data_IF_721810629314
#
_entry.id   IF_721810629314
#
_cell.length_a   1.000
_cell.length_b   1.000
_cell.length_c   1.000
_cell.angle_alpha   90.00
_cell.angle_beta   90.00
_cell.angle_gamma   90.00
#
_symmetry.space_group_name_H-M   'P 1'
#
loop_
_entity.id
_entity.type
_entity.pdbx_description
1 polymer ?
#
# COMPACT_ATOMS: atom_id res chain seq x y z
N UNK A 1 -12.98 4.68 30.11
CA UNK A 1 -12.03 5.57 30.75
C UNK A 1 -12.54 6.79 31.09
N UNK A 2 -13.29 7.95 30.87
CA UNK A 2 -13.77 8.76 31.47
C UNK A 2 -14.76 8.62 32.18
N UNK A 3 -15.52 7.63 32.27
CA UNK A 3 -17.08 7.42 33.03
C UNK A 3 -16.17 6.88 34.21
N UNK A 4 -15.31 5.95 34.12
CA UNK A 4 -14.55 5.40 35.61
C UNK A 4 -13.96 6.38 36.66
N UNK A 5 -13.72 7.66 35.80
CA UNK A 5 -12.72 8.94 36.25
C UNK A 5 -13.75 9.16 37.07
N UNK A 6 -15.41 9.13 36.79
CA UNK A 6 -16.29 10.31 37.13
C UNK A 6 -16.45 9.64 38.29
N UNK A 7 -16.91 8.27 38.33
CA UNK A 7 -17.16 7.45 39.54
C UNK A 7 -16.36 6.96 40.63
N UNK A 8 -14.98 6.94 40.67
CA UNK A 8 -14.10 6.77 41.62
C UNK A 8 -14.11 8.43 41.83
N UNK A 9 -14.74 9.64 41.20
CA UNK A 9 -14.43 10.88 41.47
C UNK A 9 -15.42 11.51 42.88
N UNK A 10 -16.71 10.71 41.87
CA UNK A 10 -17.48 11.25 43.22
C UNK A 10 -17.67 9.88 44.23
N UNK A 11 -17.43 8.66 44.15
CA UNK A 11 -16.71 7.62 45.35
C UNK A 11 -15.74 8.85 46.51
N UNK A 12 -14.70 9.27 45.76
CA UNK A 12 -14.18 9.77 46.59
C UNK A 12 -15.09 11.26 47.60
N UNK A 13 -15.73 11.94 46.42
CA UNK A 13 -16.16 13.62 47.37
C UNK A 13 -17.69 13.01 47.97
N UNK A 14 -17.99 11.48 48.24
CA UNK A 14 -18.83 11.09 48.62
C UNK A 14 -20.63 11.10 47.87
N UNK A 15 -20.44 11.68 46.85
CA UNK A 15 -21.94 11.99 45.85
C UNK A 15 -22.62 10.93 45.17
N UNK A 16 -23.79 11.31 44.77
CA UNK A 16 -24.98 10.20 43.53
C UNK A 16 -23.87 10.37 42.55
N UNK A 17 -23.97 9.36 41.98
CA UNK A 17 -23.24 8.86 40.49
C UNK A 17 -24.22 9.77 39.53
N UNK A 18 -25.58 8.99 39.69
CA UNK A 18 -26.66 9.73 38.63
C UNK A 18 -26.76 11.14 38.88
N UNK A 19 -26.52 11.89 39.76
CA UNK A 19 -26.22 13.44 39.97
C UNK A 19 -25.53 14.10 39.54
N UNK A 20 -24.37 13.38 39.45
CA UNK A 20 -22.64 14.17 39.28
C UNK A 20 -22.64 14.33 37.66
N UNK A 21 -22.29 15.27 37.28
CA UNK A 21 -21.47 15.48 36.28
C UNK A 21 -19.95 15.79 36.14
N UNK A 22 -19.08 15.19 34.80
CA UNK A 22 -17.67 15.72 34.69
C UNK A 22 -17.74 16.37 33.51
N UNK A 23 -17.04 17.59 33.48
CA UNK A 23 -16.74 18.38 32.37
C UNK A 23 -15.06 17.98 31.90
N UNK A 24 -14.67 18.11 30.96
CA UNK A 24 -13.24 17.65 30.63
C UNK A 24 -12.73 18.39 29.08
N UNK A 25 -11.68 18.72 29.05
CA UNK A 25 -11.34 19.12 28.20
C UNK A 25 -11.12 20.94 28.33
N UNK A 26 -11.11 21.47 29.44
CA UNK A 26 -11.13 22.60 29.97
C UNK A 26 -9.90 23.19 29.95
N UNK A 27 -9.34 24.08 29.49
CA UNK A 27 -7.77 24.56 28.98
C UNK A 27 -6.96 24.58 30.80
N UNK A 28 -5.86 24.47 30.56
CA UNK A 28 -4.93 24.51 32.09
C UNK A 28 -4.85 25.93 33.00
N UNK A 29 -5.29 26.95 31.97
CA UNK A 29 -4.81 28.41 31.97
C UNK A 29 -6.53 28.88 32.65
N UNK A 30 -7.29 28.09 32.48
CA UNK A 30 -9.10 28.64 33.20
C UNK A 30 -9.23 28.80 34.73
N UNK A 31 -9.10 29.99 35.28
CA UNK A 31 -9.66 30.09 36.56
C UNK A 31 -10.60 29.60 36.98
N UNK A 32 -10.89 28.91 38.20
CA UNK A 32 -12.36 27.97 38.66
C UNK A 32 -13.55 29.45 38.43
N UNK A 33 -13.38 30.78 38.40
CA UNK A 33 -14.64 31.49 38.21
C UNK A 33 -14.78 31.86 36.85
N UNK A 34 -14.12 31.49 36.02
CA UNK A 34 -13.97 31.97 34.44
C UNK A 34 -14.65 30.15 33.98
N UNK A 35 -14.37 29.70 34.49
CA UNK A 35 -14.98 28.04 34.23
C UNK A 35 -16.50 27.60 35.09
N UNK A 36 -16.75 28.71 35.89
CA UNK A 36 -18.14 28.60 36.47
C UNK A 36 -19.14 29.67 35.66
N UNK A 37 -18.65 30.54 35.07
CA UNK A 37 -19.20 31.77 34.70
C UNK A 37 -19.03 30.72 32.51
N UNK A 38 -18.70 30.26 32.10
CA UNK A 38 -19.39 29.27 30.98
C UNK A 38 -19.53 28.52 31.15
N UNK A 39 -19.84 27.63 32.34
CA UNK A 39 -20.99 26.27 32.59
C UNK A 39 -22.36 26.94 33.27
N UNK A 40 -22.32 28.29 33.89
CA UNK A 40 -23.45 29.05 34.00
C UNK A 40 -24.45 29.20 32.72
N UNK A 41 -23.56 29.74 32.04
CA UNK A 41 -24.24 30.18 30.49
C UNK A 41 -25.27 29.15 29.70
N UNK A 42 -24.04 27.96 30.21
CA UNK A 42 -24.42 27.06 29.10
C UNK A 42 -25.64 26.07 29.57
N UNK A 43 -25.23 25.39 31.12
CA UNK A 43 -25.97 24.93 31.51
C UNK A 43 -27.07 25.23 32.24
N UNK A 44 -27.78 26.26 32.14
CA UNK A 44 -28.65 27.40 32.69
C UNK A 44 -29.86 26.65 32.58
N UNK A 45 -29.97 25.05 31.48
CA UNK A 45 -30.98 24.75 31.42
C UNK A 45 -31.50 23.52 32.58
N UNK A 46 -30.45 23.07 33.38
CA UNK A 46 -29.99 22.17 34.26
C UNK A 46 -30.55 22.23 35.42
N UNK A 47 -30.73 23.39 35.72
CA UNK A 47 -31.46 24.25 36.66
C UNK A 47 -29.97 24.33 37.94
N UNK A 48 -30.67 24.17 39.37
CA UNK A 48 -28.91 24.22 40.28
C UNK A 48 -28.13 23.25 40.47
N UNK A 49 -27.13 23.72 40.33
CA UNK A 49 -25.54 22.84 40.23
C UNK A 49 -25.08 23.31 41.06
N UNK A 50 -24.19 22.80 41.66
CA UNK A 50 -22.71 23.18 42.63
C UNK A 50 -21.34 22.35 41.44
N UNK A 51 -20.17 23.51 41.85
CA UNK A 51 -18.82 22.56 41.56
C UNK A 51 -18.29 22.37 42.89
N UNK A 52 -18.17 20.66 42.80
CA UNK A 52 -17.45 20.10 43.80
C UNK A 52 -16.16 19.90 43.70
N UNK A 53 -15.47 20.27 42.43
CA UNK A 53 -13.85 20.25 42.59
C UNK A 53 -13.16 20.42 41.22
N UNK A 54 -12.12 20.95 41.06
CA UNK A 54 -11.14 20.83 40.09
C UNK A 54 -10.04 19.82 40.00
N UNK A 55 -9.24 18.98 38.90
CA UNK A 55 -8.79 18.26 38.81
C UNK A 55 -7.64 18.91 37.53
N UNK A 56 -6.14 18.64 37.48
CA UNK A 56 -5.41 18.88 36.43
C UNK A 56 -4.78 17.34 35.79
N UNK A 57 -5.32 17.10 34.48
CA UNK A 57 -5.12 16.00 33.67
C UNK A 57 -3.70 15.86 33.13
N UNK A 58 -2.54 15.44 33.51
CA UNK A 58 -1.47 15.37 33.21
C UNK A 58 -1.28 14.90 31.77
N UNK A 59 -2.13 14.00 31.59
CA UNK A 59 -2.35 13.23 30.40
C UNK A 59 -3.00 13.84 29.12
N UNK A 60 -3.41 14.41 29.52
CA UNK A 60 -4.48 15.94 28.47
C UNK A 60 -4.04 16.74 28.56
N UNK A 61 -3.31 17.41 29.48
CA UNK A 61 -2.94 18.85 29.47
C UNK A 61 -3.73 19.76 29.59
N UNK A 62 -5.08 19.06 30.33
CA UNK A 62 -6.65 19.86 30.31
C UNK A 62 -6.85 19.90 31.91
N UNK A 63 -7.51 20.66 32.53
CA UNK A 63 -8.58 21.28 33.82
C UNK A 63 -9.52 19.79 33.50
N UNK A 64 -10.12 19.40 34.95
CA UNK A 64 -11.32 18.63 34.52
C UNK A 64 -11.91 18.89 35.81
N UNK A 65 -13.74 19.34 35.57
CA UNK A 65 -14.30 19.66 36.89
C UNK A 65 -15.58 18.77 36.73
N UNK A 66 -15.70 18.58 38.31
CA UNK A 66 -17.18 17.50 38.88
C UNK A 66 -17.90 18.82 39.66
N UNK A 67 -19.56 18.25 39.06
CA UNK A 67 -20.52 19.06 38.93
C UNK A 67 -21.38 18.40 40.01
N UNK A 68 -22.03 18.65 40.74
CA UNK A 68 -23.22 17.87 41.51
C UNK A 68 -24.36 18.96 41.12
N UNK A 69 -25.64 18.30 40.59
CA UNK A 69 -27.36 18.88 40.16
C UNK A 69 -27.77 18.85 41.26
N UNK A 70 -28.26 19.52 41.79
CA UNK A 70 -29.19 19.83 43.13
C UNK A 70 -30.79 19.34 42.78
N UNK A 71 -31.26 19.48 41.72
CA UNK A 71 -32.04 19.24 41.05
C UNK A 71 -32.25 17.99 40.05
N UNK A 72 -33.20 16.99 40.28
CA UNK A 72 -33.56 16.09 38.95
C UNK A 72 -33.88 16.49 37.70
N UNK A 73 -32.94 16.27 37.06
CA UNK A 73 -32.74 16.82 35.44
C UNK A 73 -33.15 16.15 34.87
N UNK A 74 -33.85 16.06 33.28
CA UNK A 74 -33.88 14.91 32.66
C UNK A 74 -32.32 14.57 32.02
N UNK A 75 -31.87 13.75 31.37
CA UNK A 75 -30.52 13.39 31.24
C UNK A 75 -30.53 13.36 29.94
N UNK A 76 -31.87 13.72 29.25
CA UNK A 76 -32.07 14.05 27.80
C UNK A 76 -31.55 15.45 27.39
N UNK A 77 -32.09 16.34 28.87
CA UNK A 77 -31.53 17.87 28.24
C UNK A 77 -29.96 18.04 28.57
N UNK A 78 -28.97 17.27 29.60
CA UNK A 78 -27.75 17.48 29.18
C UNK A 78 -26.90 17.53 27.81
N UNK A 79 -26.69 18.48 27.77
CA UNK A 79 -25.30 18.82 26.42
C UNK A 79 -24.25 17.39 26.89
N UNK A 80 -24.04 17.41 25.41
CA UNK A 80 -22.86 16.39 25.32
C UNK A 80 -21.49 17.16 25.61
N UNK A 81 -21.50 18.46 24.94
CA UNK A 81 -20.58 19.43 24.71
C UNK A 81 -20.79 21.10 25.28
N UNK A 82 -19.70 21.73 25.59
CA UNK A 82 -19.97 22.99 26.59
C UNK A 82 -19.32 23.94 25.83
N UNK A 83 -19.30 25.37 24.90
CA UNK A 83 -18.49 25.74 23.77
C UNK A 83 -18.05 26.44 24.99
N UNK A 84 -16.72 26.36 25.58
CA UNK A 84 -16.00 27.16 26.08
C UNK A 84 -14.59 28.50 25.20
N UNK A 85 -14.11 29.32 25.85
CA UNK A 85 -13.22 30.19 24.92
C UNK A 85 -11.86 28.73 25.55
N UNK A 86 -11.49 28.78 24.23
CA UNK A 86 -10.51 27.83 23.98
C UNK A 86 -10.51 26.36 23.90
N UNK A 87 -11.71 26.00 23.45
CA UNK A 87 -12.23 24.78 22.35
C UNK A 87 -13.27 24.00 23.44
N UNK A 88 -13.79 22.95 23.13
CA UNK A 88 -14.74 21.75 23.18
C UNK A 88 -14.60 21.35 24.13
N UNK A 89 -15.79 21.51 25.35
CA UNK A 89 -15.38 20.92 26.70
C UNK A 89 -16.14 19.49 26.67
N UNK A 90 -16.02 18.40 26.85
CA UNK A 90 -16.80 17.32 26.93
C UNK A 90 -17.36 17.14 28.52
N UNK A 91 -18.63 17.32 28.08
CA UNK A 91 -19.43 16.85 29.91
C UNK A 91 -19.73 15.03 29.62
N UNK A 92 -19.43 14.29 30.24
CA UNK A 92 -19.38 12.95 30.70
C UNK A 92 -20.07 12.81 32.02
N UNK A 93 -21.44 12.01 31.83
CA UNK A 93 -22.23 11.80 33.27
C UNK A 93 -22.84 10.37 32.54
N UNK A 94 -23.60 9.52 33.66
CA UNK A 94 -24.22 8.23 33.64
C UNK A 94 -25.33 8.46 33.69
N UNK A 95 -25.58 7.53 32.20
CA UNK A 95 -27.08 7.73 32.07
C UNK A 95 -27.60 6.46 32.98
N UNK A 96 -29.15 6.67 33.08
CA UNK A 96 -29.76 5.32 34.20
C UNK A 96 -30.06 3.79 32.85
N UNK A 97 -29.75 4.14 31.41
CA UNK A 97 -30.49 3.07 30.98
C UNK A 97 -29.33 2.66 29.44
N UNK A 98 -28.26 2.86 29.62
CA UNK A 98 -27.44 2.92 28.69
C UNK A 98 -27.35 1.57 28.48
N UNK A 99 -27.18 0.89 30.05
CA UNK A 99 -26.75 -0.94 30.05
C UNK A 99 -27.69 -1.43 29.37
N UNK A 100 -29.33 -1.33 29.33
CA UNK A 100 -30.48 -2.00 28.52
C UNK A 100 -30.40 -1.74 27.75
N UNK A 101 -30.39 -0.46 27.29
CA UNK A 101 -30.97 -0.10 25.83
C UNK A 101 -29.58 -0.81 24.75
N UNK A 102 -28.50 -0.72 25.51
CA UNK A 102 -26.95 -1.65 24.81
C UNK A 102 -27.18 -3.06 24.63
N UNK A 103 -28.14 -4.23 25.76
CA UNK A 103 -28.44 -5.35 25.65
C UNK A 103 -28.91 -5.38 24.99
N UNK A 104 -30.30 -4.50 24.74
CA UNK A 104 -31.58 -4.71 23.45
C UNK A 104 -30.86 -4.54 22.08
N UNK A 105 -30.00 -3.70 21.66
CA UNK A 105 -29.10 -3.46 20.32
C UNK A 105 -28.38 -4.98 20.05
N UNK A 106 -27.80 -5.17 21.29
CA UNK A 106 -26.73 -6.31 21.32
C UNK A 106 -27.31 -7.61 20.63
N UNK A 107 -28.83 -8.31 21.75
CA UNK A 107 -29.37 -8.83 20.85
C UNK A 107 -30.27 -8.96 19.99
N UNK A 108 -30.87 -8.03 19.47
CA UNK A 108 -31.72 -7.49 18.29
C UNK A 108 -30.33 -7.79 16.95
N UNK A 109 -29.37 -7.07 17.13
CA UNK A 109 -28.12 -7.47 16.38
C UNK A 109 -27.99 -8.64 16.21
N UNK A 110 -28.01 -10.12 17.19
CA UNK A 110 -26.97 -11.30 17.12
C UNK A 110 -28.58 -12.21 16.63
N UNK A 111 -29.71 -11.91 16.89
CA UNK A 111 -30.92 -12.32 16.85
C UNK A 111 -30.75 -12.55 15.03
N UNK A 112 -30.53 -11.14 14.30
CA UNK A 112 -30.68 -10.66 12.27
C UNK A 112 -29.74 -11.36 12.40
N UNK A 113 -28.24 -12.02 12.80
CA UNK A 113 -27.28 -12.40 12.25
C UNK A 113 -27.70 -14.66 12.49
N UNK A 114 -28.70 -14.34 13.13
CA UNK A 114 -28.98 -16.08 13.50
C UNK A 114 -28.16 -16.57 14.41
N UNK A 115 -27.72 -15.67 14.90
CA UNK A 115 -26.64 -16.22 16.19
C UNK A 115 -27.14 -15.74 17.72
N UNK A 116 -26.29 -16.39 18.96
CA UNK A 116 -27.12 -16.21 20.07
C UNK A 116 -26.16 -15.92 20.95
N UNK A 117 -25.91 -14.89 21.75
CA UNK A 117 -25.12 -14.69 23.12
C UNK A 117 -24.19 -15.63 23.57
N UNK A 118 -24.66 -17.04 23.76
CA UNK A 118 -23.95 -18.33 23.75
C UNK A 118 -22.74 -18.71 22.79
N UNK A 119 -23.56 -18.83 21.30
CA UNK A 119 -22.45 -18.80 20.48
C UNK A 119 -21.69 -17.62 19.79
N UNK A 120 -21.94 -16.44 20.06
CA UNK A 120 -20.67 -15.57 20.78
C UNK A 120 -20.03 -15.80 21.74
N UNK A 121 -20.11 -16.18 22.53
CA UNK A 121 -18.98 -16.57 23.65
C UNK A 121 -18.18 -17.81 23.01
N UNK A 122 -18.39 -18.67 22.73
CA UNK A 122 -18.12 -19.77 22.04
C UNK A 122 -16.90 -19.17 21.17
N UNK A 123 -17.49 -18.84 20.28
CA UNK A 123 -16.60 -18.36 19.14
C UNK A 123 -15.53 -17.34 20.01
N UNK A 124 -15.73 -16.54 20.64
CA UNK A 124 -14.78 -15.76 21.36
C UNK A 124 -13.38 -16.89 22.59
N UNK A 125 -13.72 -18.28 22.09
CA UNK A 125 -12.84 -18.93 23.17
C UNK A 125 -13.15 -19.11 24.51
N UNK A 126 -14.60 -18.47 24.96
CA UNK A 126 -14.86 -18.88 26.49
C UNK A 126 -15.47 -19.82 26.65
N UNK A 127 -15.42 -20.86 26.05
CA UNK A 127 -16.17 -22.56 26.69
C UNK A 127 -16.27 -22.64 28.09
N UNK A 128 -17.76 -22.68 29.00
CA UNK A 128 -17.88 -22.64 30.46
C UNK A 128 -19.01 -21.99 31.11
N UNK A 129 -19.44 -20.84 30.05
CA UNK A 129 -20.63 -20.35 30.61
C UNK A 129 -21.72 -20.91 30.34
N UNK A 130 -22.06 -21.51 31.19
CA UNK A 130 -23.29 -22.32 31.10
C UNK A 130 -24.68 -21.05 30.91
N UNK A 131 -25.65 -21.28 30.01
CA UNK A 131 -27.08 -20.24 29.91
C UNK A 131 -27.44 -19.75 31.28
N UNK A 132 -27.08 -20.45 32.34
CA UNK A 132 -27.75 -20.50 33.95
C UNK A 132 -27.58 -19.01 34.74
N UNK A 133 -26.02 -18.67 34.39
CA UNK A 133 -25.28 -17.62 34.84
C UNK A 133 -25.30 -16.77 33.94
N UNK A 134 -26.63 -15.73 32.86
CA UNK A 134 -26.23 -14.68 32.11
C UNK A 134 -27.26 -13.75 32.90
N UNK A 135 -27.47 -13.61 33.59
CA UNK A 135 -28.38 -12.43 34.45
C UNK A 135 -27.27 -11.60 34.75
N UNK A 136 -25.58 -12.00 34.79
CA UNK A 136 -24.69 -10.89 35.65
C UNK A 136 -23.14 -10.61 35.00
N UNK A 137 -23.23 -10.72 33.80
CA UNK A 137 -22.04 -9.72 33.12
C UNK A 137 -22.51 -8.11 33.06
N UNK A 138 -22.01 -7.76 33.35
CA UNK A 138 -22.05 -6.43 33.22
C UNK A 138 -21.90 -5.99 31.92
N UNK A 139 -22.30 -4.75 31.41
CA UNK A 139 -22.14 -4.11 30.07
C UNK A 139 -20.70 -3.68 29.82
N UNK A 140 -19.82 -3.05 31.11
CA UNK A 140 -18.64 -2.86 30.67
C UNK A 140 -17.92 -4.13 30.75
N UNK A 141 -18.20 -5.05 31.53
CA UNK A 141 -17.46 -6.25 31.19
C UNK A 141 -17.58 -6.93 29.62
N UNK A 142 -18.79 -7.20 28.99
CA UNK A 142 -19.28 -7.80 27.78
C UNK A 142 -18.63 -6.36 27.19
N UNK A 143 -18.61 -5.12 26.63
CA UNK A 143 -17.71 -4.28 26.00
C UNK A 143 -16.28 -4.48 26.34
N UNK A 144 -15.71 -4.85 27.02
CA UNK A 144 -14.48 -4.72 27.39
C UNK A 144 -13.31 -6.66 26.60
N UNK A 145 -14.96 -7.57 26.82
CA UNK A 145 -14.76 -9.16 26.42
C UNK A 145 -14.78 -8.83 24.50
N UNK A 146 -15.88 -8.22 24.10
CA UNK A 146 -15.95 -7.63 22.87
C UNK A 146 -14.87 -6.69 22.35
N UNK A 147 -14.21 -5.55 23.34
CA UNK A 147 -12.92 -5.19 22.72
C UNK A 147 -11.76 -6.25 23.01
N UNK A 148 -11.50 -6.91 23.65
CA UNK A 148 -10.44 -7.63 23.64
C UNK A 148 -10.41 -9.02 22.18
N UNK A 149 -11.83 -9.54 21.96
CA UNK A 149 -11.86 -10.20 20.80
C UNK A 149 -11.97 -9.45 19.62
N UNK A 150 -12.44 -7.82 19.91
CA UNK A 150 -11.94 -7.41 18.31
C UNK A 150 -10.34 -7.13 18.33
N UNK A 151 -9.58 -6.94 19.53
CA UNK A 151 -8.00 -6.94 19.03
C UNK A 151 -7.33 -8.16 19.21
N UNK A 152 -7.81 -9.32 19.07
CA UNK A 152 -7.35 -10.21 18.93
C UNK A 152 -7.94 -11.62 18.18
N UNK A 153 -9.02 -10.70 17.27
CA UNK A 153 -9.61 -11.44 16.17
C UNK A 153 -8.56 -10.74 15.24
N UNK A 154 -8.89 -11.73 13.91
CA UNK A 154 -7.30 -11.74 12.79
C UNK A 154 -8.58 -10.46 12.15
N UNK A 155 -7.84 -9.54 11.76
CA UNK A 155 -8.19 -8.00 11.46
C UNK A 155 -8.80 -8.46 10.01
N UNK A 156 -10.64 -8.44 9.66
CA UNK A 156 -10.83 -8.53 8.27
C UNK A 156 -9.81 -7.35 7.54
N UNK A 157 -9.09 -8.37 6.80
CA UNK A 157 -7.89 -7.26 5.77
C UNK A 157 -9.11 -6.36 5.09
N UNK A 158 -9.33 -4.98 6.04
CA UNK A 158 -9.72 -3.85 5.00
C UNK A 158 -8.85 -4.13 3.55
N UNK A 159 -9.81 -3.34 2.59
CA UNK A 159 -9.23 -3.88 1.48
C UNK A 159 -7.80 -3.15 1.29
N UNK A 160 -6.91 -3.93 1.71
CA UNK A 160 -5.58 -4.14 1.93
C UNK A 160 -4.46 -4.26 0.24
N UNK A 161 -5.18 -3.28 -0.18
CA UNK A 161 -4.54 -3.13 -2.04
C UNK A 161 -4.22 -4.58 -2.51
N UNK A 162 -5.23 -5.69 -2.43
CA UNK A 162 -5.18 -6.55 -2.75
C UNK A 162 -4.18 -6.89 -3.92
N UNK A 163 -2.90 -7.22 -4.40
CA UNK A 163 -2.19 -7.27 -5.65
C UNK A 163 -2.54 -8.69 -5.84
N UNK A 164 -3.61 -8.83 -6.76
CA UNK A 164 -3.65 -9.96 -7.33
C UNK A 164 -2.35 -11.09 -7.95
N UNK A 165 -2.41 -11.61 -7.54
CA UNK A 165 -1.21 -12.56 -8.73
C UNK A 165 -2.08 -13.14 -9.79
N UNK A 166 -1.22 -12.39 -10.91
CA UNK A 166 -1.29 -13.21 -12.10
C UNK A 166 -1.45 -15.01 -12.19
N UNK A 167 -2.59 -15.80 -12.49
CA UNK A 167 -2.53 -16.68 -12.73
C UNK A 167 -1.20 -17.74 -13.92
N UNK A 168 -0.82 -18.73 -13.11
CA UNK A 168 0.59 -19.57 -13.63
C UNK A 168 0.24 -20.83 -13.62
N UNK A 169 0.31 -21.83 -14.99
CA UNK A 169 0.18 -23.04 -14.77
C UNK A 169 1.26 -23.58 -14.78
N UNK A 170 2.52 -23.04 -15.09
CA UNK A 170 3.59 -24.33 -15.46
C UNK A 170 3.50 -24.64 -17.05
N UNK A 171 2.92 -24.11 -17.75
CA UNK A 171 2.92 -24.38 -18.82
C UNK A 171 4.06 -23.56 -19.86
N UNK A 172 4.93 -24.08 -20.55
CA UNK A 172 5.88 -23.80 -21.22
C UNK A 172 5.36 -22.68 -22.51
N UNK A 173 4.54 -22.59 -22.96
CA UNK A 173 3.10 -22.16 -23.77
C UNK A 173 2.59 -21.21 -22.88
N UNK A 174 2.32 -19.61 -22.47
CA UNK A 174 1.22 -19.60 -22.11
C UNK A 174 0.03 -19.68 -22.74
N UNK A 175 -1.25 -19.40 -22.08
CA UNK A 175 -2.51 -19.45 -22.63
C UNK A 175 -2.65 -17.97 -22.84
N UNK A 176 -3.32 -17.25 -23.68
CA UNK A 176 -3.86 -16.25 -23.97
C UNK A 176 -3.77 -14.96 -22.38
N UNK A 177 -4.38 -15.81 -21.47
CA UNK A 177 -4.87 -15.03 -20.39
C UNK A 177 -3.36 -14.81 -19.17
N UNK A 178 -2.53 -16.00 -19.75
CA UNK A 178 -1.67 -16.25 -18.72
C UNK A 178 -0.24 -15.64 -18.90
N UNK A 179 0.61 -15.11 -18.36
CA UNK A 179 1.83 -14.40 -18.32
C UNK A 179 2.93 -15.63 -18.72
N UNK A 180 4.48 -15.40 -19.80
CA UNK A 180 5.17 -15.86 -19.88
C UNK A 180 6.03 -16.72 -18.38
N UNK A 181 6.77 -17.57 -18.17
CA UNK A 181 7.25 -17.40 -16.66
C UNK A 181 7.97 -16.56 -16.07
N UNK A 182 8.69 -15.80 -17.07
CA UNK A 182 9.79 -15.01 -16.70
C UNK A 182 9.22 -13.71 -16.12
N UNK A 183 8.19 -13.55 -16.64
CA UNK A 183 7.16 -12.18 -16.46
C UNK A 183 6.54 -12.08 -15.44
N UNK A 184 5.70 -13.60 -14.90
CA UNK A 184 5.26 -13.72 -14.17
C UNK A 184 5.76 -13.81 -12.93
N UNK A 185 7.27 -14.23 -12.78
CA UNK A 185 8.15 -14.37 -11.44
C UNK A 185 8.78 -13.28 -11.25
N UNK A 186 8.75 -12.14 -12.06
CA UNK A 186 9.20 -10.93 -12.04
C UNK A 186 8.08 -10.01 -11.30
N UNK A 187 6.61 -10.48 -11.22
CA UNK A 187 5.75 -9.62 -10.87
C UNK A 187 5.52 -10.19 -9.52
N UNK A 188 5.74 -11.75 -9.33
CA UNK A 188 5.18 -12.27 -8.38
C UNK A 188 6.25 -12.20 -6.70
N UNK A 189 7.36 -11.90 -7.38
CA UNK A 189 8.39 -11.13 -6.62
C UNK A 189 8.79 -9.87 -5.87
N UNK A 190 7.65 -9.23 -6.83
CA UNK A 190 7.32 -7.42 -6.03
C UNK A 190 5.92 -7.74 -5.38
N UNK A 191 5.56 -8.53 -6.07
CA UNK A 191 3.68 -8.55 -5.23
C UNK A 191 3.98 -9.06 -3.70
N UNK A 192 5.14 -10.26 -3.60
CA UNK A 192 5.22 -10.65 -2.65
C UNK A 192 5.96 -9.87 -1.36
N UNK A 193 6.80 -9.23 -1.45
CA UNK A 193 7.35 -8.03 -0.94
C UNK A 193 6.51 -7.12 -0.26
N UNK A 194 5.48 -7.17 -0.92
CA UNK A 194 4.48 -5.69 -0.62
C UNK A 194 3.57 -6.44 0.32
N UNK A 195 3.33 -7.63 0.27
CA UNK A 195 2.10 -8.18 1.03
C UNK A 195 2.33 -7.55 2.45
N UNK A 196 1.60 -7.33 3.70
CA UNK A 196 1.35 -7.01 4.78
C UNK A 196 1.04 -8.07 5.87
N UNK A 197 1.50 -9.38 5.23
CA UNK A 197 0.28 -10.46 5.91
C UNK A 197 1.56 -11.77 6.23
N UNK A 198 0.96 -12.26 7.10
CA UNK A 198 1.58 -13.71 7.54
C UNK A 198 2.48 -14.41 6.36
N UNK A 199 3.39 -15.37 7.02
CA UNK A 199 4.28 -16.19 5.86
C UNK A 199 3.31 -17.35 5.23
N UNK A 200 2.60 -17.74 6.30
CA UNK A 200 1.14 -18.56 6.04
C UNK A 200 0.26 -17.96 5.13
N UNK A 201 -0.12 -17.03 4.94
CA UNK A 201 -1.24 -15.91 3.92
C UNK A 201 -0.53 -15.57 2.73
N UNK A 202 0.54 -15.52 2.74
CA UNK A 202 1.04 -15.56 1.51
C UNK A 202 1.65 -16.49 0.58
N UNK A 203 2.01 -17.72 1.64
CA UNK A 203 2.04 -19.34 0.73
C UNK A 203 0.40 -19.61 0.24
N UNK A 204 -0.56 -19.24 1.09
CA UNK A 204 -1.92 -19.50 0.50
C UNK A 204 -2.43 -19.09 -0.45
N UNK A 205 -2.03 -17.53 -0.84
CA UNK A 205 -2.49 -16.49 -1.96
C UNK A 205 -1.17 -16.72 -3.25
N UNK A 206 -0.76 -17.51 -3.23
CA UNK A 206 0.79 -17.92 -3.97
C UNK A 206 -0.10 -18.94 -4.51
N UNK A 207 -0.23 -19.86 -3.62
CA UNK A 207 -1.11 -21.29 -4.45
C UNK A 207 -2.45 -20.57 -4.55
N UNK A 208 -3.06 -19.86 -4.79
CA UNK A 208 -4.55 -19.72 -5.29
C UNK A 208 -4.08 -19.33 -6.52
N UNK A 209 -2.80 -18.46 -6.87
CA UNK A 209 -2.87 -18.17 -7.87
C UNK A 209 -1.74 -19.16 -9.13
N UNK A 210 -1.71 -20.57 -8.68
CA UNK A 210 -1.28 -21.34 -9.57
C UNK A 210 -2.00 -22.78 -9.47
N UNK A 211 -1.74 -23.14 -10.81
CA UNK A 211 -2.35 -24.09 -11.46
C UNK A 211 -1.58 -25.09 -12.13
N UNK A 212 -2.48 -26.24 -12.72
CA UNK A 212 -1.39 -27.50 -13.37
C UNK A 212 -0.22 -27.65 -12.56
N UNK A 213 0.60 -28.11 -13.36
CA UNK A 213 1.82 -28.45 -13.05
C UNK A 213 2.94 -27.64 -12.13
N UNK A 214 2.18 -26.31 -11.91
CA UNK A 214 3.11 -25.01 -10.87
C UNK A 214 2.54 -25.37 -9.59
N UNK A 215 1.01 -25.45 -9.23
CA UNK A 215 0.23 -26.26 -8.31
C UNK A 215 0.97 -27.46 -7.65
N UNK A 216 1.12 -28.22 -8.47
CA UNK A 216 1.81 -29.70 -7.97
C UNK A 216 2.89 -29.58 -7.79
N UNK A 217 4.03 -28.28 -8.16
CA UNK A 217 5.47 -28.13 -7.61
C UNK A 217 5.06 -27.68 -6.19
N UNK A 218 3.90 -26.59 -5.82
CA UNK A 218 3.85 -25.64 -4.61
C UNK A 218 3.14 -26.45 -3.36
N UNK A 219 2.53 -27.95 -3.89
CA UNK A 219 2.39 -29.07 -2.90
C UNK A 219 3.53 -29.77 -2.40
N UNK A 220 4.02 -30.14 -3.67
CA UNK A 220 5.68 -30.96 -3.23
C UNK A 220 6.33 -30.17 -2.35
N UNK A 221 6.80 -29.26 -2.35
CA UNK A 221 7.97 -28.43 -1.84
C UNK A 221 7.38 -27.99 -0.24
N UNK A 222 6.19 -27.75 0.18
CA UNK A 222 5.56 -27.83 1.10
C UNK A 222 5.40 -28.98 1.75
N UNK A 223 5.35 -30.22 1.29
CA UNK A 223 5.03 -31.37 1.59
C UNK A 223 6.42 -31.78 2.49
N UNK A 224 7.29 -31.41 1.70
CA UNK A 224 8.97 -31.84 2.14
C UNK A 224 9.36 -31.24 2.96
N UNK A 225 9.04 -29.47 3.13
CA UNK A 225 9.02 -28.51 4.38
C UNK A 225 8.21 -27.61 4.56
N UNK A 226 7.35 -27.98 5.59
CA UNK A 226 5.68 -27.28 5.12
C UNK A 226 6.27 -25.84 6.18
N UNK A 227 7.87 -25.33 6.61
CA UNK A 227 8.14 -24.15 7.36
C UNK A 227 8.83 -23.33 6.20
N UNK A 228 8.99 -23.81 4.87
CA UNK A 228 9.86 -22.90 3.65
C UNK A 228 8.93 -21.42 3.22
N UNK A 229 10.25 -20.96 3.37
CA UNK A 229 9.59 -19.24 3.43
C UNK A 229 8.90 -19.07 1.65
N UNK A 230 8.30 -18.15 0.94
CA UNK A 230 8.00 -17.72 0.27
C UNK A 230 8.75 -17.80 -0.83
N UNK A 231 9.79 -17.04 -0.24
CA UNK A 231 10.96 -16.40 -1.25
C UNK A 231 11.81 -17.74 -1.91
N UNK A 232 11.84 -18.97 -0.61
CA UNK A 232 12.31 -20.34 -1.47
C UNK A 232 11.17 -20.81 -2.05
N UNK A 233 10.20 -20.56 -1.95
CA UNK A 233 9.35 -21.45 -2.65
C UNK A 233 9.61 -20.88 -4.21
N UNK A 234 9.37 -19.47 -4.46
CA UNK A 234 9.73 -18.89 -5.66
C UNK A 234 11.22 -19.04 -6.58
N UNK A 235 11.93 -19.26 -5.75
CA UNK A 235 13.53 -19.62 -5.90
C UNK A 235 13.35 -21.51 -6.62
N UNK A 236 12.38 -22.47 -5.83
CA UNK A 236 12.04 -23.70 -6.25
C UNK A 236 11.51 -23.69 -7.60
N UNK A 237 10.24 -22.10 -8.00
CA UNK A 237 9.52 -22.43 -9.29
C UNK A 237 10.68 -21.57 -10.39
N UNK A 238 11.77 -21.17 -10.08
CA UNK A 238 13.06 -20.89 -10.61
C UNK A 238 13.56 -21.80 -11.23
N UNK A 239 13.67 -22.59 -10.17
CA UNK A 239 14.59 -24.01 -10.52
C UNK A 239 13.60 -24.94 -11.55
N UNK A 240 12.72 -25.03 -11.13
CA UNK A 240 11.80 -26.18 -12.49
C UNK A 240 11.16 -25.56 -13.52
N UNK A 241 10.92 -24.38 -13.37
CA UNK A 241 10.48 -23.94 -14.67
C UNK A 241 11.09 -22.87 -15.65
N UNK A 242 12.16 -22.34 -14.87
CA UNK A 242 13.07 -21.17 -15.20
C UNK A 242 13.67 -21.93 -15.92
N UNK A 243 14.00 -20.72 -17.40
CA UNK A 243 15.08 -20.81 -19.00
C UNK A 243 16.04 -21.79 -17.82
N UNK A 244 16.75 -23.10 -18.08
CA UNK A 244 17.32 -23.85 -18.67
C UNK A 244 18.53 -23.49 -19.44
N UNK A 245 18.35 -22.38 -19.93
CA UNK A 245 19.59 -21.57 -20.70
C UNK A 245 21.22 -21.60 -20.25
N UNK A 246 21.90 -22.52 -20.49
CA UNK A 246 22.60 -22.43 -19.99
C UNK A 246 23.96 -21.20 -20.46
N UNK A 247 25.25 -21.10 -19.23
CA UNK A 247 25.62 -19.80 -19.49
C UNK A 247 26.41 -19.33 -20.78
N UNK A 248 26.74 -20.41 -21.20
CA UNK A 248 27.20 -20.61 -22.88
C UNK A 248 26.21 -19.88 -23.85
N UNK A 249 25.08 -20.69 -23.36
CA UNK A 249 24.15 -20.03 -24.51
C UNK A 249 23.56 -18.72 -24.41
N UNK A 250 23.31 -18.08 -23.05
CA UNK A 250 23.13 -16.71 -22.89
C UNK A 250 23.86 -15.95 -23.84
N UNK A 251 25.99 -16.05 -24.03
CA UNK A 251 26.51 -15.69 -23.72
C UNK A 251 26.86 -15.40 -25.48
N UNK A 252 26.73 -16.89 -25.83
CA UNK A 252 26.04 -16.78 -27.57
C UNK A 252 25.01 -16.04 -28.12
N UNK A 253 24.15 -15.99 -27.43
CA UNK A 253 22.91 -15.64 -27.60
C UNK A 253 23.14 -14.03 -28.10
N UNK A 254 23.62 -13.46 -26.64
CA UNK A 254 23.87 -12.01 -26.72
C UNK A 254 25.15 -11.65 -27.77
N UNK A 255 26.01 -12.09 -27.92
CA UNK A 255 27.44 -12.33 -29.01
C UNK A 255 26.45 -12.20 -30.27
N UNK A 256 25.82 -13.07 -30.23
CA UNK A 256 25.35 -13.11 -31.94
C UNK A 256 23.87 -12.12 -32.44
N UNK A 257 23.64 -11.05 -31.65
CA UNK A 257 22.57 -10.38 -31.40
C UNK A 257 23.03 -9.44 -32.22
N UNK A 258 22.39 -8.96 -33.65
CA UNK A 258 22.58 -7.98 -34.33
C UNK A 258 21.22 -7.15 -34.71
N UNK A 259 21.43 -5.76 -34.91
CA UNK A 259 20.60 -5.17 -35.85
C UNK A 259 19.43 -5.50 -36.90
N UNK A 260 18.44 -5.67 -36.71
CA UNK A 260 17.83 -6.29 -37.79
C UNK A 260 17.51 -5.56 -38.73
N UNK A 261 16.67 -5.51 -39.93
CA UNK A 261 16.69 -5.29 -41.16
C UNK A 261 15.42 -4.12 -40.83
N UNK A 262 15.98 -2.65 -40.69
CA UNK A 262 15.09 -1.83 -40.64
C UNK A 262 14.39 -1.68 -39.29
N UNK A 263 15.08 -1.85 -38.26
CA UNK A 263 15.61 -2.11 -36.99
C UNK A 263 16.06 -0.53 -36.51
N UNK A 264 15.72 0.50 -35.17
CA UNK A 264 16.67 1.87 -34.89
C UNK A 264 17.65 1.23 -34.37
N UNK A 265 18.93 1.80 -34.16
CA UNK A 265 19.99 1.72 -33.47
C UNK A 265 19.62 1.35 -31.59
N UNK A 266 18.62 2.58 -31.22
CA UNK A 266 18.21 2.41 -30.08
C UNK A 266 17.42 1.53 -29.51
N UNK A 267 16.26 1.04 -30.59
CA UNK A 267 15.47 -0.06 -30.61
C UNK A 267 16.43 -1.78 -30.45
N UNK A 268 17.80 -1.67 -30.76
CA UNK A 268 18.55 -2.83 -31.04
C UNK A 268 19.22 -2.96 -29.29
N UNK A 269 19.64 -1.72 -29.34
CA UNK A 269 20.53 -1.67 -28.12
C UNK A 269 19.31 -1.83 -26.71
N UNK A 270 18.05 -1.87 -26.69
CA UNK A 270 17.20 -2.04 -25.84
C UNK A 270 16.79 -3.46 -25.53
N UNK A 271 16.85 -4.27 -27.02
CA UNK A 271 16.62 -5.72 -27.16
C UNK A 271 17.96 -6.38 -26.63
N UNK A 272 19.42 -5.97 -26.75
CA UNK A 272 20.53 -6.21 -26.26
C UNK A 272 20.76 -5.99 -24.95
N UNK A 273 19.66 -4.72 -24.44
CA UNK A 273 20.45 -4.88 -23.31
C UNK A 273 19.57 -6.13 -21.82
N UNK A 274 18.25 -6.43 -22.50
CA UNK A 274 17.71 -7.46 -22.05
C UNK A 274 18.58 -8.51 -21.87
N UNK A 275 19.38 -8.96 -23.06
CA UNK A 275 20.30 -10.20 -23.17
C UNK A 275 21.50 -10.09 -22.57
N UNK A 276 22.00 -8.72 -22.02
CA UNK A 276 23.30 -8.62 -21.23
C UNK A 276 22.85 -8.48 -19.61
N UNK A 277 21.66 -7.91 -19.41
CA UNK A 277 20.94 -8.75 -17.70
C UNK A 277 21.20 -10.32 -17.88
N UNK A 278 20.78 -10.49 -18.52
CA UNK A 278 20.71 -12.11 -18.52
C UNK A 278 21.65 -12.93 -18.30
N UNK A 279 22.58 -12.40 -19.47
CA UNK A 279 23.93 -13.01 -19.43
C UNK A 279 24.85 -12.77 -18.13
N UNK A 280 24.77 -11.46 -17.33
CA UNK A 280 24.99 -11.18 -15.98
C UNK A 280 24.60 -11.76 -14.59
N UNK A 281 23.20 -12.07 -15.21
CA UNK A 281 22.49 -13.15 -14.20
C UNK A 281 22.92 -14.30 -14.08
N UNK A 282 23.39 -14.84 -15.34
CA UNK A 282 24.10 -16.32 -15.26
C UNK A 282 25.16 -16.27 -14.75
N UNK A 283 25.79 -15.37 -14.80
CA UNK A 283 27.78 -15.20 -14.75
C UNK A 283 28.45 -15.77 -15.92
N UNK A 284 27.80 -15.48 -16.84
CA UNK A 284 28.52 -15.51 -18.37
C UNK A 284 29.19 -14.01 -18.77
N UNK A 285 28.41 -13.16 -18.25
CA UNK A 285 29.37 -11.65 -18.35
C UNK A 285 29.62 -11.66 -16.83
N UNK A 286 30.64 -11.04 -16.35
CA UNK A 286 31.20 -10.19 -15.02
C UNK A 286 30.13 -8.62 -15.36
N UNK A 287 29.61 -8.53 -13.98
CA UNK A 287 29.25 -6.95 -13.99
C UNK A 287 29.85 -5.87 -14.59
N UNK A 288 30.65 -5.65 -13.27
CA UNK A 288 31.82 -4.70 -13.82
C UNK A 288 32.48 -4.55 -14.78
N UNK A 289 32.32 -5.36 -16.16
CA UNK A 289 32.43 -5.34 -17.64
C UNK A 289 31.38 -4.89 -18.26
N UNK A 290 29.72 -4.73 -17.92
CA UNK A 290 28.86 -5.01 -18.50
C UNK A 290 28.85 -3.69 -19.26
N UNK A 291 29.21 -2.54 -18.97
CA UNK A 291 28.65 -1.17 -20.16
C UNK A 291 30.06 -1.07 -20.82
N UNK A 292 31.47 -2.02 -20.88
CA UNK A 292 32.01 -2.19 -21.60
C UNK A 292 31.54 -3.01 -22.81
N UNK A 293 31.16 -4.26 -22.25
CA UNK A 293 30.97 -5.27 -23.37
C UNK A 293 29.25 -4.68 -24.40
N UNK A 294 28.80 -3.93 -23.95
CA UNK A 294 27.80 -3.55 -24.20
C UNK A 294 28.01 -2.35 -25.31
N UNK A 295 28.81 -1.31 -24.99
CA UNK A 295 29.57 -0.76 -26.14
C UNK A 295 30.34 -1.10 -27.11
N UNK A 296 30.95 -2.07 -26.88
CA UNK A 296 31.72 -3.40 -27.99
C UNK A 296 30.79 -3.70 -28.80
N UNK A 297 29.22 -4.51 -28.01
CA UNK A 297 28.56 -5.07 -29.11
C UNK A 297 27.57 -4.44 -29.85
N UNK A 298 27.80 -2.79 -29.51
CA UNK A 298 26.51 -1.48 -30.05
C UNK A 298 26.99 -1.83 -31.61
N UNK A 299 28.75 -1.35 -31.12
CA UNK A 299 29.55 -0.69 -32.21
C UNK A 299 29.83 -2.37 -33.38
N UNK A 300 29.88 -3.19 -32.69
CA UNK A 300 30.13 -4.40 -33.80
C UNK A 300 28.84 -4.76 -34.53
N UNK A 301 27.65 -4.87 -33.64
CA UNK A 301 26.21 -5.70 -33.87
C UNK A 301 25.21 -4.45 -34.71
N UNK A 302 25.42 -3.24 -34.44
CA UNK A 302 24.67 -2.34 -34.81
C UNK A 302 25.18 -1.70 -36.65
N UNK A 303 24.46 -0.97 -37.53
CA UNK A 303 24.58 -0.25 -39.08
C UNK A 303 24.18 1.16 -38.30
N UNK A 304 25.70 1.59 -37.81
CA UNK A 304 25.86 3.01 -37.89
C UNK A 304 26.32 3.98 -38.84
N UNK A 305 25.54 5.06 -38.74
CA UNK A 305 26.24 6.15 -39.75
C UNK A 305 27.87 5.97 -39.21
N UNK A 306 28.32 7.16 -40.13
CA UNK A 306 29.95 7.84 -40.31
C UNK A 306 29.73 8.49 -38.39
N UNK A 307 29.16 9.72 -38.08
CA UNK A 307 28.78 10.27 -36.72
C UNK A 307 29.03 9.98 -35.69
N UNK A 308 27.92 8.76 -35.64
CA UNK A 308 27.29 8.08 -34.44
C UNK A 308 28.78 6.69 -34.46
N UNK A 309 29.38 6.38 -35.00
CA UNK A 309 30.52 5.58 -35.01
C UNK A 309 31.53 6.38 -34.51
N UNK A 310 32.07 7.54 -34.84
CA UNK A 310 33.06 8.19 -34.74
C UNK A 310 32.83 9.04 -32.95
N UNK A 311 31.28 9.23 -32.63
CA UNK A 311 31.16 9.15 -31.20
C UNK A 311 31.24 8.10 -30.04
N UNK A 312 30.63 7.23 -30.32
CA UNK A 312 31.31 6.05 -29.83
C UNK A 312 32.36 5.22 -29.88
N UNK A 313 32.74 5.40 -30.65
CA UNK A 313 34.63 5.58 -30.83
C UNK A 313 35.67 6.15 -29.85
N UNK A 314 34.85 7.28 -29.69
CA UNK A 314 35.41 8.55 -28.83
C UNK A 314 35.21 8.39 -27.36
N UNK A 315 33.93 7.78 -26.91
CA UNK A 315 33.28 7.33 -25.38
C UNK A 315 34.16 6.10 -25.19
N UNK A 316 34.85 5.13 -26.41
CA UNK A 316 35.41 4.04 -25.75
C UNK A 316 36.88 4.33 -25.44
N UNK A 317 37.19 5.82 -26.14
CA UNK A 317 38.93 5.81 -26.08
C UNK A 317 38.87 6.68 -24.84
N UNK A 318 37.93 7.53 -24.18
CA UNK A 318 38.19 8.98 -23.42
C UNK A 318 37.71 8.75 -22.01
N UNK A 319 37.92 7.16 -21.53
CA UNK A 319 37.85 6.96 -19.82
C UNK A 319 36.57 5.53 -20.22
N UNK A 320 36.21 5.46 -18.83
CA UNK A 320 34.96 4.40 -18.47
C UNK A 320 33.80 4.68 -19.33
N UNK A 321 33.72 3.15 -20.07
CA UNK A 321 32.58 2.99 -21.03
C UNK A 321 31.20 3.50 -20.22
N UNK A 322 30.31 4.42 -21.31
CA UNK A 322 29.28 4.63 -20.98
C UNK A 322 28.11 3.64 -20.60
N UNK A 323 27.09 4.12 -19.36
CA UNK A 323 26.17 3.68 -18.86
C UNK A 323 25.27 2.86 -19.82
N UNK A 324 24.26 2.70 -19.75
CA UNK A 324 23.30 2.32 -20.79
C UNK A 324 22.37 3.15 -21.48
N UNK A 325 21.70 4.52 -19.95
CA UNK A 325 21.16 5.48 -20.37
C UNK A 325 22.24 6.31 -21.11
N UNK A 326 23.72 6.56 -20.71
CA UNK A 326 24.33 7.77 -21.41
C UNK A 326 24.60 7.12 -22.79
N UNK A 327 24.60 5.90 -23.10
CA UNK A 327 24.89 5.64 -24.68
C UNK A 327 23.42 5.55 -25.23
N UNK A 328 22.19 5.25 -24.54
CA UNK A 328 20.79 5.96 -25.34
C UNK A 328 20.85 7.27 -25.63
N UNK A 329 21.43 8.08 -24.45
CA UNK A 329 21.76 9.26 -25.04
C UNK A 329 22.44 9.90 -25.91
N UNK A 330 23.18 9.08 -26.55
CA UNK A 330 23.89 9.87 -27.46
C UNK A 330 22.97 9.12 -28.46
N UNK A 331 22.63 8.17 -28.63
CA UNK A 331 22.11 7.14 -30.20
C UNK A 331 20.93 7.73 -30.42
N UNK A 332 19.89 8.50 -29.58
CA UNK A 332 18.59 8.96 -29.97
C UNK A 332 19.05 10.23 -30.43
N UNK A 333 19.94 11.33 -29.80
CA UNK A 333 20.83 12.47 -30.44
C UNK A 333 20.78 12.56 -31.29
N UNK A 334 21.11 11.15 -32.12
CA UNK A 334 22.14 11.22 -33.54
C UNK A 334 20.64 10.85 -34.46
N UNK A 335 20.01 9.78 -33.85
CA UNK A 335 19.06 9.14 -34.66
C UNK A 335 17.96 10.52 -35.11
N UNK A 336 17.61 11.16 -34.24
CA UNK A 336 17.01 12.65 -34.01
C UNK A 336 17.23 13.72 -34.58
N UNK A 337 18.85 14.00 -35.02
CA UNK A 337 19.82 14.73 -36.27
C UNK A 337 19.68 14.23 -37.26
N UNK A 338 19.73 13.13 -37.69
CA UNK A 338 19.55 12.07 -39.08
C UNK A 338 18.02 12.45 -39.34
N UNK A 339 16.96 12.16 -38.71
CA UNK A 339 15.82 12.49 -39.17
C UNK A 339 15.57 13.85 -39.31
N UNK A 340 16.12 14.92 -39.16
CA UNK A 340 15.81 16.14 -39.24
C UNK A 340 16.46 16.41 -40.71
N UNK A 341 17.57 15.94 -41.48
CA UNK A 341 18.29 16.08 -41.71
C UNK A 341 17.75 15.12 -43.21
N UNK A 342 17.02 14.27 -43.28
CA UNK A 342 15.89 13.20 -43.93
C UNK A 342 14.74 14.08 -44.41
N UNK A 343 14.44 14.81 -43.71
CA UNK A 343 13.16 15.53 -43.63
C UNK A 343 13.37 16.97 -44.25
N UNK A 344 14.28 17.42 -44.23
CA UNK A 344 15.09 19.20 -44.99
C UNK A 344 15.57 18.28 -46.06
N UNK A 345 15.92 17.73 -46.98
CA UNK A 345 16.04 16.92 -48.01
C UNK A 345 14.88 16.44 -49.18
N UNK A 346 13.66 16.25 -47.90
CA UNK A 346 12.05 15.87 -48.76
C UNK A 346 11.91 17.33 -49.12
N UNK A 347 11.82 18.06 -48.29
CA UNK A 347 10.80 19.74 -48.81
C UNK A 347 11.75 20.41 -49.94
N UNK A 348 13.39 19.98 -50.18
CA UNK A 348 13.45 20.99 -51.29
C UNK A 348 12.76 20.43 -52.52
N UNK A 349 11.55 21.24 -53.17
CA UNK A 349 11.53 20.91 -54.37
C UNK A 349 12.47 21.11 -55.59
N UNK A 350 13.24 20.33 -56.12
CA UNK A 350 14.26 21.19 -57.85
C UNK A 350 12.85 21.98 -57.96
N UNK A 351 13.23 23.22 -58.13
CA UNK A 351 13.03 24.69 -58.91
C UNK A 351 13.97 25.14 -59.18
N UNK A 352 14.75 24.35 -60.46
CA UNK A 352 15.82 24.65 -61.12
C UNK A 352 15.59 24.11 -62.73
N UNK A 353 15.02 24.95 -63.34
CA UNK A 353 15.48 25.57 -64.58
C UNK A 353 14.27 25.64 -65.46
N UNK A 354 14.30 27.51 -65.80
CA UNK A 354 12.97 28.04 -66.46
C UNK A 354 13.18 29.13 -67.21
N UNK A 355 14.77 29.19 -67.19
CA UNK A 355 15.38 30.11 -68.25
C UNK A 355 14.84 30.22 -69.98
N UNK A 356 13.55 30.56 -70.14
CA UNK A 356 13.14 31.18 -70.83
C UNK A 356 13.90 31.95 -72.40
N UNK A 357 14.33 31.24 -73.35
CA UNK A 357 15.17 31.91 -73.80
C UNK A 357 14.24 32.97 -75.00
N UNK A 358 14.88 34.46 -75.36
CA UNK A 358 14.31 35.26 -76.13
C UNK A 358 14.52 34.67 -77.17
N UNK A 359 13.27 34.52 -78.09
CA UNK A 359 13.46 34.46 -79.57
C UNK A 359 12.92 36.02 -80.16
N UNK A 360 14.15 36.67 -80.64
CA UNK A 360 13.88 37.39 -81.51
C UNK A 360 14.11 37.11 -82.59
N UNK A 361 12.87 37.04 -83.57
CA UNK A 361 12.77 37.02 -84.97
C UNK A 361 11.80 37.62 -85.83
N UNK A 362 12.91 39.00 -86.31
CA UNK A 362 12.33 39.86 -87.20
C UNK A 362 12.03 38.97 -88.86
N UNK A 363 11.05 39.74 -89.60
CA UNK A 363 11.22 40.12 -91.27
C UNK A 363 11.18 38.64 -91.67
N UNK A 364 9.84 38.26 -92.41
CA UNK A 364 9.58 38.66 -93.63
C UNK A 364 8.05 38.36 -94.00
#
# INVERSE_FOLDING_TARGET
MALALLEDWCRIMSVDEQKSLMVTGIPADYEEAEIQEVLQETLKSLGRYRMLGKIFRKQENANAVLLELLEDTDVSAIPSEVQGKGGVWKVVFKTPNQDTEFLERLNLFLEKEGQTVSGMFRALGHEGVSPATVPCISPELLAHLLGQAMAHAPQPLLPMRYRKLRVFSGSAVPAPEEEPFEVWLEQATEIVKEWPVTEAEKKRWLAESLRGPALDLMHIVQADNPSISVEDCLEAFKQVFGSLESRRTAQVRYLKTYQEEGEKVSAYVLRLETLLRRAVEKRAIPRRIADQVRLEQVMAGATLNQMLWCRLRELKDQGPPPNFLELMKVIREEEEEEASFENESIEEPEEGDGYGGWNHEGDD
#
